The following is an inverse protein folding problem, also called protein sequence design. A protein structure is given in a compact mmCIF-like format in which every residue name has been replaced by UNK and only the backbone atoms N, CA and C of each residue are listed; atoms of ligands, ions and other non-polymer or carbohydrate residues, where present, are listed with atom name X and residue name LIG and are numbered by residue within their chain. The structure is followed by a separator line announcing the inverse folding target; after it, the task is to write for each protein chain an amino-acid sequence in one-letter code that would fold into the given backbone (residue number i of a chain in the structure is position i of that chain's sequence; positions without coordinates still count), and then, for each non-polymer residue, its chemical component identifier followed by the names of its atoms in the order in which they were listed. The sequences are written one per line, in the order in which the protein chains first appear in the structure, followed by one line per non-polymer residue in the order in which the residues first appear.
data_IF_127576836368
#
_entry.id   IF_127576836368
#
_cell.length_a   1.000
_cell.length_b   1.000
_cell.length_c   1.000
_cell.angle_alpha   90.00
_cell.angle_beta   90.00
_cell.angle_gamma   90.00
#
_symmetry.space_group_name_H-M   'P 1'
#
loop_
_entity.id
_entity.type
_entity.pdbx_description
1 polymer ?
#
# COMPACT_ATOMS: atom_id res chain seq x y z
N UNK A 1 -15.83 6.11 12.78
CA UNK A 1 -16.89 7.31 13.30
C UNK A 1 -16.20 8.24 13.29
N UNK A 2 -14.79 7.91 14.25
CA UNK A 2 -13.81 9.16 15.01
C UNK A 2 -13.20 10.24 13.40
N UNK A 3 -13.02 9.18 12.77
CA UNK A 3 -12.51 9.80 11.38
C UNK A 3 -13.67 10.95 10.63
N UNK A 4 -14.80 10.36 10.87
CA UNK A 4 -15.72 11.45 9.75
C UNK A 4 -15.85 12.50 10.94
N UNK A 5 -16.47 12.36 12.28
CA UNK A 5 -16.12 13.31 13.34
C UNK A 5 -14.76 14.29 13.02
N UNK A 6 -13.29 13.87 12.81
CA UNK A 6 -12.23 14.56 12.99
C UNK A 6 -12.74 15.13 11.36
N UNK A 7 -12.69 14.82 10.21
CA UNK A 7 -13.49 15.48 8.80
C UNK A 7 -14.27 16.43 9.50
N UNK A 8 -15.60 16.31 10.03
CA UNK A 8 -16.03 17.54 10.08
C UNK A 8 -15.87 19.06 10.74
N UNK A 9 -14.95 18.55 12.15
CA UNK A 9 -14.26 19.14 12.93
C UNK A 9 -13.20 20.30 11.74
N UNK A 10 -12.46 19.71 11.16
CA UNK A 10 -11.62 20.15 10.08
C UNK A 10 -11.86 21.29 9.09
N UNK A 11 -13.22 20.70 8.89
CA UNK A 11 -14.22 21.50 7.21
C UNK A 11 -14.95 22.63 8.68
N UNK A 12 -15.35 23.02 10.13
CA UNK A 12 -15.53 23.79 10.40
C UNK A 12 -14.69 24.50 11.01
N UNK A 13 -13.70 24.22 11.61
CA UNK A 13 -12.52 25.15 11.58
C UNK A 13 -11.95 25.85 10.72
N UNK A 14 -11.77 25.53 9.78
CA UNK A 14 -11.54 25.84 8.60
C UNK A 14 -12.55 27.37 8.18
N UNK A 15 -13.95 26.74 8.22
CA UNK A 15 -14.69 27.91 7.29
C UNK A 15 -14.99 28.98 9.17
N UNK A 16 -14.94 28.46 10.17
CA UNK A 16 -14.87 29.88 11.00
C UNK A 16 -13.73 30.71 11.33
N UNK A 17 -12.19 30.19 11.18
CA UNK A 17 -11.70 30.09 10.95
C UNK A 17 -11.19 31.33 9.90
N UNK A 18 -11.47 31.48 8.78
CA UNK A 18 -11.78 32.16 7.27
C UNK A 18 -12.11 33.14 7.47
N UNK A 19 -13.45 33.56 8.09
CA UNK A 19 -14.93 34.08 8.56
C UNK A 19 -14.17 35.42 9.63
N UNK A 20 -13.42 34.24 10.69
CA UNK A 20 -12.67 35.19 11.81
C UNK A 20 -12.00 35.86 11.30
N UNK A 21 -10.83 35.99 10.50
CA UNK A 21 -9.82 36.45 9.90
C UNK A 21 -10.01 37.13 8.80
N UNK A 22 -11.22 37.18 7.94
CA UNK A 22 -11.51 37.89 6.91
C UNK A 22 -12.08 39.52 7.26
N UNK A 23 -12.38 39.31 8.75
CA UNK A 23 -13.13 41.00 9.35
C UNK A 23 -11.88 41.77 9.54
N UNK A 24 -12.26 43.34 9.81
CA UNK A 24 -11.00 44.27 9.33
C UNK A 24 -11.73 45.12 11.23
N UNK A 25 -10.81 45.21 12.29
CA UNK A 25 -10.07 44.20 12.36
C UNK A 25 -10.22 42.46 12.79
N UNK A 26 -8.75 41.82 12.53
CA UNK A 26 -9.40 40.46 12.60
C UNK A 26 -10.25 40.16 14.21
N UNK A 27 -11.05 39.20 13.94
CA UNK A 27 -11.44 38.33 15.30
C UNK A 27 -10.42 37.61 15.95
N UNK A 28 -9.23 38.03 16.49
CA UNK A 28 -8.15 36.91 16.94
C UNK A 28 -8.85 36.07 17.79
N UNK A 29 -9.49 36.23 19.05
CA UNK A 29 -10.25 35.09 19.64
C UNK A 29 -10.91 34.31 19.26
N UNK A 30 -11.54 34.51 17.85
CA UNK A 30 -12.31 33.61 16.72
C UNK A 30 -11.26 32.68 16.01
N UNK A 31 -10.08 33.39 15.65
CA UNK A 31 -9.34 32.89 15.00
C UNK A 31 -8.59 31.51 15.47
N UNK A 32 -8.38 32.29 17.20
CA UNK A 32 -7.82 30.79 17.93
C UNK A 32 -8.37 30.17 18.12
N UNK A 33 -9.69 30.09 18.58
CA UNK A 33 -10.59 29.30 18.98
C UNK A 33 -10.76 28.20 17.75
N UNK A 34 -10.99 28.44 16.78
CA UNK A 34 -11.22 28.04 14.95
C UNK A 34 -10.22 27.04 14.70
N UNK A 35 -8.69 27.60 15.28
CA UNK A 35 -7.24 26.73 15.04
C UNK A 35 -7.39 25.49 16.15
N UNK A 36 -8.00 26.38 17.70
CA UNK A 36 -8.08 24.94 18.29
C UNK A 36 -8.78 23.62 18.02
N UNK A 37 -10.19 23.88 17.58
CA UNK A 37 -11.13 23.07 16.85
C UNK A 37 -10.73 22.19 15.39
N UNK A 38 -9.96 22.92 14.42
CA UNK A 38 -8.90 21.98 13.55
C UNK A 38 -7.41 21.26 14.32
N UNK A 39 -6.91 21.43 15.48
CA UNK A 39 -6.02 20.63 16.28
C UNK A 39 -7.03 19.53 16.64
N UNK A 40 -7.93 19.51 17.62
CA UNK A 40 -8.91 18.46 17.57
C UNK A 40 -9.33 17.47 16.62
N UNK A 41 -10.06 18.03 15.76
CA UNK A 41 -10.07 17.58 14.29
C UNK A 41 -9.01 16.53 13.95
N UNK A 42 -7.64 17.15 13.90
CA UNK A 42 -6.66 16.33 13.03
C UNK A 42 -6.66 15.32 14.26
N UNK A 43 -6.14 15.23 15.71
CA UNK A 43 -6.48 14.10 16.83
C UNK A 43 -7.45 13.42 16.50
N UNK A 44 -8.57 13.42 16.46
CA UNK A 44 -9.44 12.53 15.89
C UNK A 44 -9.71 12.01 14.91
N UNK A 45 -9.09 12.59 13.58
CA UNK A 45 -8.84 11.81 12.43
C UNK A 45 -7.51 11.12 12.57
N UNK A 46 -6.82 11.08 13.43
CA UNK A 46 -5.42 10.61 13.21
C UNK A 46 -6.10 9.28 14.19
N UNK A 47 -6.95 9.54 15.06
CA UNK A 47 -6.93 8.00 16.11
C UNK A 47 -7.89 7.08 15.66
N UNK A 48 -8.83 7.91 14.29
CA UNK A 48 -10.21 7.00 14.08
C UNK A 48 -9.06 6.07 12.69
N UNK A 49 -8.18 6.79 12.30
CA UNK A 49 -7.24 6.19 10.97
C UNK A 49 -6.47 4.76 11.48
N UNK A 50 -5.80 5.19 13.04
CA UNK A 50 -4.57 4.36 13.47
C UNK A 50 -6.02 3.15 13.92
N UNK A 51 -6.64 3.54 14.38
CA UNK A 51 -7.86 2.29 14.59
C UNK A 51 -8.68 1.38 13.80
N UNK A 52 -8.59 2.06 12.19
CA UNK A 52 -9.15 1.80 11.37
C UNK A 52 -8.18 0.40 10.53
N UNK A 53 -6.67 1.32 10.67
CA UNK A 53 -5.50 0.12 10.42
C UNK A 53 -5.25 -0.89 11.38
N UNK A 54 -5.58 -0.58 12.79
CA UNK A 54 -5.31 -1.66 13.75
C UNK A 54 -6.74 -3.10 13.87
N UNK A 55 -8.09 -2.65 13.40
CA UNK A 55 -8.94 -3.72 13.11
C UNK A 55 -8.84 -4.17 12.24
N UNK A 56 -7.96 -3.78 10.77
CA UNK A 56 -7.45 -4.53 9.64
C UNK A 56 -6.59 -5.35 9.77
N UNK A 57 -5.61 -5.05 11.20
CA UNK A 57 -4.66 -6.14 11.83
C UNK A 57 -5.50 -7.02 12.69
N UNK A 58 -6.42 -7.12 13.47
CA UNK A 58 -6.53 -7.82 14.01
C UNK A 58 -7.57 -9.08 13.73
N UNK A 59 -8.57 -8.99 12.59
CA UNK A 59 -9.04 -9.40 11.59
C UNK A 59 -8.56 -10.13 11.11
N UNK A 60 -7.12 -10.52 10.86
CA UNK A 60 -6.31 -11.61 10.38
C UNK A 60 -6.00 -11.31 8.48
N UNK A 61 -6.45 -10.22 7.81
CA UNK A 61 -6.75 -10.10 6.59
C UNK A 61 -5.55 -8.75 6.51
N UNK A 62 -4.70 -9.04 7.02
CA UNK A 62 -3.46 -8.12 6.66
C UNK A 62 -2.32 -8.19 7.72
N UNK A 63 -2.10 -9.11 7.78
CA UNK A 63 -0.92 -9.96 9.22
C UNK A 63 0.32 -10.46 7.78
N UNK A 64 1.34 -10.11 8.44
CA UNK A 64 3.03 -10.62 8.04
C UNK A 64 2.74 -11.95 7.81
N UNK A 65 2.01 -13.19 8.15
CA UNK A 65 1.83 -14.20 8.03
C UNK A 65 1.09 -14.76 6.72
N UNK A 66 0.29 -13.60 6.28
CA UNK A 66 -1.06 -13.61 4.88
C UNK A 66 -0.13 -13.03 3.79
N UNK A 67 0.75 -12.11 4.09
CA UNK A 67 1.35 -11.43 3.05
C UNK A 67 2.34 -12.81 2.63
N UNK A 68 3.25 -13.25 3.42
CA UNK A 68 4.14 -14.40 3.09
C UNK A 68 3.28 -15.71 2.49
N UNK A 69 2.50 -15.86 2.79
CA UNK A 69 1.25 -16.90 1.90
C UNK A 69 1.10 -16.37 0.57
N UNK A 70 0.73 -15.09 0.42
CA UNK A 70 0.57 -14.61 -0.80
C UNK A 70 1.65 -14.33 -1.64
N UNK A 71 2.93 -13.91 -1.17
CA UNK A 71 4.27 -13.78 -1.80
C UNK A 71 4.27 -15.40 -2.51
N UNK A 72 4.30 -16.12 -1.24
CA UNK A 72 5.12 -17.67 -1.65
C UNK A 72 4.27 -18.31 -2.61
N UNK A 73 3.36 -18.37 -2.39
CA UNK A 73 2.44 -18.34 -3.48
C UNK A 73 2.58 -17.99 -5.22
N UNK A 74 2.71 -17.03 -5.12
CA UNK A 74 2.68 -16.70 -6.28
C UNK A 74 4.65 -16.58 -6.94
N UNK A 75 5.63 -17.12 -6.10
CA UNK A 75 6.76 -16.90 -6.19
C UNK A 75 6.63 -18.65 -6.96
N UNK A 76 6.17 -19.63 -5.98
CA UNK A 76 5.82 -20.83 -6.29
C UNK A 76 5.20 -21.56 -7.68
N UNK A 77 4.25 -20.15 -8.34
CA UNK A 77 3.74 -20.37 -9.41
C UNK A 77 4.77 -19.40 -10.46
N UNK A 78 5.50 -18.73 -10.11
CA UNK A 78 6.75 -18.04 -11.14
C UNK A 78 7.44 -18.87 -11.34
N UNK A 79 8.13 -19.88 -10.66
CA UNK A 79 9.15 -20.63 -10.85
C UNK A 79 8.70 -21.68 -11.29
N UNK A 80 7.35 -22.44 -11.58
CA UNK A 80 6.88 -23.26 -12.56
C UNK A 80 6.63 -22.55 -14.04
N UNK A 81 6.74 -21.34 -14.36
CA UNK A 81 6.72 -20.94 -15.57
C UNK A 81 8.14 -20.08 -16.13
N UNK A 82 9.00 -19.68 -15.13
CA UNK A 82 10.58 -19.61 -16.10
C UNK A 82 10.56 -20.13 -17.04
N UNK A 83 10.61 -21.44 -17.36
CA UNK A 83 11.07 -22.40 -18.39
C UNK A 83 10.04 -22.48 -19.63
N UNK A 84 8.36 -22.29 -18.97
CA UNK A 84 7.65 -22.42 -19.56
C UNK A 84 7.54 -21.75 -21.18
N UNK A 85 6.57 -22.62 -22.09
CA UNK A 85 6.58 -21.95 -23.28
C UNK A 85 5.48 -20.03 -23.21
N UNK A 86 5.72 -19.27 -23.85
CA UNK A 86 5.72 -17.77 -23.68
C UNK A 86 3.85 -17.39 -23.44
N UNK A 87 3.59 -18.39 -24.26
CA UNK A 87 2.00 -18.08 -23.96
C UNK A 87 1.37 -18.72 -22.43
N UNK A 88 2.00 -20.18 -21.81
CA UNK A 88 1.93 -20.31 -20.93
C UNK A 88 2.33 -19.57 -19.80
N UNK A 89 3.11 -18.77 -19.84
CA UNK A 89 3.96 -17.91 -19.24
C UNK A 89 2.85 -16.98 -19.13
N UNK A 90 2.29 -16.46 -19.91
CA UNK A 90 1.73 -15.19 -20.50
C UNK A 90 0.26 -15.49 -19.60
N UNK A 91 -0.22 -16.50 -19.68
CA UNK A 91 -1.54 -17.02 -19.02
C UNK A 91 -1.56 -16.76 -17.54
N UNK A 92 -0.40 -17.56 -17.53
CA UNK A 92 0.02 -17.79 -15.40
C UNK A 92 -0.05 -16.46 -14.98
N UNK A 93 1.17 -15.16 -16.00
CA UNK A 93 1.03 -13.80 -15.30
C UNK A 93 0.02 -13.14 -15.42
N UNK A 94 -0.91 -13.15 -16.33
CA UNK A 94 -1.91 -12.73 -15.80
C UNK A 94 -2.85 -13.07 -14.19
N UNK A 95 -3.27 -14.15 -14.06
CA UNK A 95 -3.56 -14.37 -12.90
C UNK A 95 -2.31 -14.48 -12.09
N UNK A 96 -1.38 -13.84 -11.58
CA UNK A 96 -0.28 -13.74 -10.38
C UNK A 96 -0.05 -12.17 -10.47
N UNK A 97 -0.16 -11.46 -11.63
CA UNK A 97 -0.56 -10.13 -11.50
C UNK A 97 -1.94 -9.59 -10.64
N UNK A 98 -2.64 -9.96 -11.10
CA UNK A 98 -4.02 -10.05 -9.80
C UNK A 98 -4.08 -10.76 -8.47
N UNK A 99 -3.12 -11.05 -8.39
CA UNK A 99 -3.33 -12.02 -7.16
C UNK A 99 -1.86 -10.89 -5.99
N UNK A 100 -0.84 -10.55 -7.17
CA UNK A 100 -0.21 -9.65 -6.54
C UNK A 100 -0.62 -8.16 -5.86
N UNK A 101 -1.98 -7.56 -6.90
CA UNK A 101 -2.52 -6.61 -6.53
C UNK A 101 -3.02 -7.00 -5.09
N UNK A 102 -3.62 -7.89 -4.82
CA UNK A 102 -4.14 -8.03 -3.70
C UNK A 102 -2.99 -8.10 -2.44
N UNK A 103 -2.12 -8.73 -2.96
CA UNK A 103 -0.60 -8.52 -1.63
C UNK A 103 -0.64 -6.65 -1.40
N UNK A 104 -0.71 -6.20 -2.18
CA UNK A 104 -0.83 -4.37 -2.50
C UNK A 104 -1.42 -3.77 -1.34
N UNK A 105 -3.32 -4.08 -1.55
CA UNK A 105 -4.34 -3.75 -0.81
C UNK A 105 -3.66 -4.29 0.39
N UNK A 106 -3.50 -5.68 0.99
CA UNK A 106 -3.13 -6.26 1.93
C UNK A 106 -1.76 -6.03 2.99
N UNK A 107 -0.78 -5.26 2.53
CA UNK A 107 0.00 -4.53 2.78
C UNK A 107 -0.01 -3.55 3.94
N UNK A 108 -0.51 -2.86 3.62
CA UNK A 108 -1.39 -1.36 3.85
C UNK A 108 -1.11 -1.15 5.45
N UNK A 109 -1.69 -2.59 5.91
CA UNK A 109 -1.53 -2.00 7.93
C UNK A 109 -0.23 -2.37 8.03
N UNK A 110 1.15 -2.56 7.19
CA UNK A 110 1.78 -2.71 7.99
C UNK A 110 2.61 -1.41 8.01
N UNK A 111 2.02 -0.17 7.83
CA UNK A 111 2.16 1.06 8.09
C UNK A 111 2.25 1.93 9.48
N UNK A 112 1.30 0.81 9.67
CA UNK A 112 1.11 1.15 11.85
C UNK A 112 2.42 0.73 12.35
N UNK A 113 3.22 -0.55 11.80
CA UNK A 113 4.04 -1.20 12.43
C UNK A 113 5.85 0.28 12.18
N UNK A 114 5.86 0.21 10.84
CA UNK A 114 6.87 1.21 10.64
C UNK A 114 6.53 1.78 9.23
N UNK A 115 6.80 3.51 8.64
CA UNK A 115 6.43 4.04 7.55
C UNK A 115 7.82 3.57 6.75
N UNK A 116 8.84 3.59 7.37
CA UNK A 116 10.20 3.28 7.17
C UNK A 116 10.28 1.64 6.33
N UNK A 117 9.27 0.29 7.58
CA UNK A 117 9.96 -0.99 7.12
C UNK A 117 8.75 -0.91 5.28
N UNK A 118 7.77 -0.78 6.09
CA UNK A 118 6.54 -0.33 5.20
C UNK A 118 7.09 0.33 3.24
N UNK A 119 7.99 1.36 3.58
CA UNK A 119 8.51 1.94 2.03
C UNK A 119 9.89 0.74 1.98
N UNK A 120 10.37 0.25 2.82
CA UNK A 120 11.68 -0.65 2.15
C UNK A 120 11.21 -1.61 1.75
N UNK A 121 9.96 -2.25 2.46
CA UNK A 121 9.10 -3.87 1.50
C UNK A 121 8.30 -3.43 0.13
N UNK A 122 7.59 -2.49 -0.28
CA UNK A 122 6.82 -1.81 -1.10
C UNK A 122 7.65 -1.27 -2.29
N UNK A 123 8.87 -0.65 -1.61
CA UNK A 123 10.14 -0.54 -2.55
C UNK A 123 10.77 -1.46 -3.47
N UNK A 124 10.75 -2.61 -2.63
CA UNK A 124 11.48 -3.93 -3.35
C UNK A 124 10.12 -4.99 -4.41
N UNK A 125 9.03 -4.75 -3.47
CA UNK A 125 8.29 -5.06 -4.01
C UNK A 125 7.46 -4.76 -5.80
N UNK A 126 7.69 -3.18 -5.37
CA UNK A 126 6.93 -2.62 -6.72
C UNK A 126 7.79 -2.64 -7.46
N UNK A 127 9.52 -2.56 -7.63
CA UNK A 127 10.40 -3.16 -8.42
C UNK A 127 10.15 -4.65 -9.34
N UNK A 128 9.96 -5.42 -8.63
CA UNK A 128 9.41 -7.17 -8.94
C UNK A 128 8.28 -6.65 -9.75
N UNK A 129 6.87 -6.20 -9.25
CA UNK A 129 5.83 -6.33 -9.54
C UNK A 129 5.89 -5.32 -11.21
N UNK A 130 6.72 -4.02 -11.25
CA UNK A 130 7.14 -3.48 -12.50
C UNK A 130 7.54 -4.05 -13.70
N UNK A 131 8.65 -5.43 -13.18
CA UNK A 131 9.19 -6.35 -13.84
C UNK A 131 8.43 -7.58 -14.52
N UNK A 132 7.56 -8.11 -13.59
CA UNK A 132 7.04 -8.96 -13.90
C UNK A 132 5.57 -8.48 -14.88
N UNK A 133 5.28 -7.00 -15.13
CA UNK A 133 4.08 -6.14 -15.90
C UNK A 133 4.94 -6.05 -17.11
N UNK A 134 6.25 -5.67 -17.27
CA UNK A 134 7.52 -5.58 -18.29
C UNK A 134 6.84 -7.09 -19.17
N UNK A 135 7.38 -8.10 -18.35
CA UNK A 135 7.53 -9.40 -19.15
C UNK A 135 6.57 -10.10 -19.49
N UNK A 136 4.94 -9.74 -18.83
CA UNK A 136 3.94 -9.61 -19.24
C UNK A 136 3.44 -9.07 -20.84
N UNK A 137 3.99 -7.56 -21.06
CA UNK A 137 3.86 -7.30 -22.10
C UNK A 137 4.61 -7.70 -23.32
N UNK A 138 5.78 -7.87 -22.88
CA UNK A 138 7.36 -8.84 -24.02
C UNK A 138 6.55 -10.27 -24.53
N UNK A 139 5.78 -10.57 -23.54
CA UNK A 139 5.06 -12.22 -24.05
C UNK A 139 4.25 -11.86 -24.97
N UNK A 140 2.98 -10.86 -24.25
CA UNK A 140 2.04 -10.31 -25.42
C UNK A 140 2.68 -10.10 -26.72
N UNK A 141 3.68 -9.40 -27.01
CA UNK A 141 4.05 -8.45 -28.31
C UNK A 141 5.04 -9.68 -28.84
N UNK A 142 5.17 -11.01 -27.94
CA UNK A 142 6.24 -11.95 -28.68
C UNK A 142 7.55 -11.92 -28.74
N UNK A 143 8.13 -10.78 -27.55
CA UNK A 143 9.52 -10.87 -27.36
C UNK A 143 10.11 -11.43 -25.99
N UNK A 144 9.78 -13.12 -26.23
CA UNK A 144 9.63 -14.11 -25.35
C UNK A 144 11.31 -13.80 -24.71
N UNK A 145 12.69 -13.56 -25.52
CA UNK A 145 14.21 -13.00 -24.70
C UNK A 145 13.76 -11.80 -23.65
N UNK A 146 13.08 -10.96 -24.05
CA UNK A 146 12.72 -9.75 -22.93
C UNK A 146 11.40 -10.17 -22.01
N UNK A 147 10.73 -10.67 -22.46
CA UNK A 147 9.45 -11.27 -21.67
C UNK A 147 10.54 -12.30 -20.35
N UNK A 148 11.52 -13.32 -20.67
CA UNK A 148 12.13 -14.57 -19.55
C UNK A 148 13.13 -13.69 -19.00
N UNK A 149 13.51 -12.45 -19.71
CA UNK A 149 14.63 -11.54 -19.13
C UNK A 149 14.04 -10.64 -17.46
N UNK A 150 13.02 -10.28 -18.30
CA UNK A 150 11.90 -9.36 -16.90
C UNK A 150 11.50 -10.03 -16.11
N UNK A 151 10.85 -11.50 -16.54
CA UNK A 151 10.68 -12.73 -15.77
C UNK A 151 11.57 -13.08 -14.47
N UNK A 152 12.23 -13.20 -15.00
CA UNK A 152 13.47 -13.72 -14.10
C UNK A 152 13.91 -12.27 -12.91
N UNK A 153 13.64 -11.30 -13.51
CA UNK A 153 14.07 -10.16 -12.69
C UNK A 153 12.81 -9.76 -11.20
N UNK A 154 11.72 -10.01 -12.04
CA UNK A 154 10.61 -10.35 -11.24
C UNK A 154 10.37 -10.93 -10.13
N UNK A 155 10.69 -12.37 -10.73
CA UNK A 155 10.66 -13.47 -9.39
C UNK A 155 12.25 -13.39 -8.55
N UNK A 156 13.16 -12.88 -8.74
CA UNK A 156 14.43 -12.30 -7.60
C UNK A 156 13.72 -11.70 -6.68
N UNK A 157 12.81 -10.09 -7.22
CA UNK A 157 12.25 -9.11 -6.23
C UNK A 157 11.60 -10.00 -5.64
N UNK A 158 10.21 -10.41 -5.92
CA UNK A 158 9.46 -11.04 -5.00
C UNK A 158 10.28 -11.96 -3.99
N UNK A 159 11.15 -12.44 -4.18
CA UNK A 159 12.25 -13.43 -3.24
C UNK A 159 12.67 -12.36 -2.41
N UNK A 160 13.26 -11.33 -2.78
CA UNK A 160 13.75 -10.52 -1.61
C UNK A 160 12.49 -9.74 -0.98
N UNK A 161 11.21 -9.37 -1.62
CA UNK A 161 10.48 -9.20 -1.08
C UNK A 161 10.04 -10.04 0.46
N UNK A 162 9.88 -11.12 0.01
CA UNK A 162 9.70 -12.44 0.76
C UNK A 162 10.21 -12.37 2.00
N UNK A 163 11.61 -12.25 1.62
CA UNK A 163 12.89 -12.41 2.80
C UNK A 163 12.54 -11.20 3.24
N UNK A 164 12.48 -9.83 3.22
CA UNK A 164 12.27 -8.49 4.35
C UNK A 164 10.81 -8.84 4.78
N UNK A 165 9.47 -9.49 4.38
CA UNK A 165 8.55 -9.55 4.93
C UNK A 165 8.58 -10.89 5.98
N UNK A 166 9.17 -11.60 5.89
CA UNK A 166 9.60 -12.70 6.84
C UNK A 166 11.15 -12.20 8.39
N UNK A 167 11.88 -11.35 7.83
CA UNK A 167 12.82 -10.65 8.50
C UNK A 167 11.60 -9.51 9.56
N UNK A 168 10.34 -8.84 9.81
CA UNK A 168 9.53 -8.22 10.48
C UNK A 168 9.29 -9.75 11.68
N UNK A 169 9.25 -10.61 11.47
CA UNK A 169 8.92 -11.67 12.45
C UNK A 169 10.27 -12.51 13.40
N UNK A 170 11.16 -11.54 13.22
CA UNK A 170 12.13 -11.99 13.68
C UNK A 170 12.42 -10.62 14.77
#
# INVERSE_FOLDING_TARGET
MKKLAGNVLLTAGLIAGSIAAARIPPMWGGLAASLAVMGAGIVLRRQGAREELHRAAESGTGGVGELERLLGEAIGRLEKILDAPAEKAHAELTKILEELDEFAEKAQPLRIEGLMTYGKIMSIFSRGERALNRAWSAFADGYEKEGRKYLRYGYEDLKETLAAVRAMKA
#
